data_IF_259089549360
#
_entry.id   IF_259089549360
#
_cell.length_a   1.000
_cell.length_b   1.000
_cell.length_c   1.000
_cell.angle_alpha   90.00
_cell.angle_beta   90.00
_cell.angle_gamma   90.00
#
_symmetry.space_group_name_H-M   'P 1'
#
loop_
_entity.id
_entity.type
_entity.pdbx_description
1 polymer ?
#
# COMPACT_ATOMS: atom_id res chain seq x y z
N UNK A 1 -25.66 -7.46 -21.82
CA UNK A 1 -23.99 -7.04 -21.47
C UNK A 1 -24.31 -5.31 -20.70
N UNK A 2 -23.94 -5.61 -19.19
CA UNK A 2 -24.46 -3.87 -18.39
C UNK A 2 -23.37 -3.84 -18.35
N UNK A 3 -23.46 -1.82 -18.90
CA UNK A 3 -22.52 -1.06 -19.15
C UNK A 3 -21.83 -0.96 -18.01
N UNK A 4 -20.80 -1.12 -17.02
CA UNK A 4 -20.35 -0.63 -15.87
C UNK A 4 -20.55 0.77 -16.07
N UNK A 5 -20.96 1.56 -15.11
CA UNK A 5 -20.67 2.90 -15.07
C UNK A 5 -19.93 3.54 -14.61
N UNK A 6 -18.55 3.64 -14.94
CA UNK A 6 -17.61 4.08 -13.93
C UNK A 6 -17.97 5.14 -13.27
N UNK A 7 -17.72 5.45 -12.06
CA UNK A 7 -18.50 6.21 -11.23
C UNK A 7 -17.29 7.22 -11.02
N UNK A 8 -17.62 8.36 -11.88
CA UNK A 8 -16.46 9.49 -11.87
C UNK A 8 -15.83 9.69 -10.25
N UNK A 9 -14.52 9.96 -10.04
CA UNK A 9 -13.79 10.23 -9.27
C UNK A 9 -14.62 11.84 -8.63
N UNK A 10 -15.07 11.90 -7.26
CA UNK A 10 -15.52 13.28 -6.58
C UNK A 10 -14.15 13.72 -6.17
N UNK A 11 -14.58 15.06 -6.25
CA UNK A 11 -13.08 15.76 -5.24
C UNK A 11 -12.79 15.25 -3.89
N UNK A 12 -13.94 14.86 -3.22
CA UNK A 12 -13.85 14.34 -1.99
C UNK A 12 -12.61 13.04 -2.08
N UNK A 13 -12.60 12.27 -3.07
CA UNK A 13 -12.37 11.05 -3.35
C UNK A 13 -10.52 11.16 -4.06
N UNK A 14 -10.15 12.65 -4.39
CA UNK A 14 -9.18 13.27 -4.68
C UNK A 14 -8.32 13.86 -3.22
N UNK A 15 -9.00 14.03 -2.28
CA UNK A 15 -8.59 14.93 -1.59
C UNK A 15 -8.11 13.56 -0.62
N UNK A 16 -9.17 12.09 -0.20
CA UNK A 16 -8.67 10.89 0.11
C UNK A 16 -6.87 10.93 0.06
N UNK A 17 -7.06 10.66 -1.66
CA UNK A 17 -5.91 10.10 -2.28
C UNK A 17 -4.66 11.17 -1.83
N UNK A 18 -4.75 12.11 -2.25
CA UNK A 18 -3.77 13.54 -1.74
C UNK A 18 -3.09 13.10 0.08
N UNK A 19 -4.34 13.27 0.63
CA UNK A 19 -3.63 12.58 2.04
C UNK A 19 -3.17 11.28 2.33
N UNK A 20 -3.68 10.41 1.64
CA UNK A 20 -2.82 9.09 1.80
C UNK A 20 -1.46 9.17 1.30
N UNK A 21 -1.11 9.84 0.22
CA UNK A 21 0.04 10.31 -0.14
C UNK A 21 0.79 11.55 0.38
N UNK A 22 0.17 12.11 1.25
CA UNK A 22 0.89 13.06 2.34
C UNK A 22 1.43 12.30 3.44
N UNK A 23 0.47 11.31 3.80
CA UNK A 23 0.65 10.52 4.70
C UNK A 23 1.65 9.83 5.12
N UNK A 24 1.72 9.34 3.80
CA UNK A 24 3.08 7.95 3.06
C UNK A 24 4.19 8.50 3.52
N UNK A 25 4.69 10.32 2.76
CA UNK A 25 5.90 10.45 3.22
C UNK A 25 5.88 11.48 4.43
N UNK A 26 4.94 11.47 5.27
CA UNK A 26 5.03 12.19 6.68
C UNK A 26 5.57 10.89 7.51
N UNK A 27 5.31 9.44 7.25
CA UNK A 27 5.36 8.41 7.97
C UNK A 27 6.57 7.73 7.12
N UNK A 28 6.82 7.69 6.01
CA UNK A 28 8.09 7.42 6.02
C UNK A 28 9.48 8.26 6.18
N UNK A 29 9.29 9.32 6.76
CA UNK A 29 10.32 10.41 7.17
C UNK A 29 10.31 10.32 9.20
N UNK A 30 9.16 10.02 9.32
CA UNK A 30 8.81 9.48 10.67
C UNK A 30 9.68 8.29 10.84
N UNK A 31 9.28 7.11 10.16
CA UNK A 31 10.15 5.84 10.09
C UNK A 31 11.78 5.98 10.03
N UNK A 32 12.23 6.97 9.39
CA UNK A 32 13.53 7.08 8.84
C UNK A 32 14.50 7.39 10.52
N UNK A 33 13.37 8.62 11.26
CA UNK A 33 13.50 8.90 12.44
C UNK A 33 14.12 8.03 13.67
N UNK A 34 13.29 6.93 13.74
CA UNK A 34 13.31 5.93 14.93
C UNK A 34 14.08 4.77 14.45
N UNK A 35 15.06 4.96 14.18
CA UNK A 35 15.74 3.49 13.71
C UNK A 35 15.98 2.42 14.36
N UNK A 36 14.90 2.64 15.42
CA UNK A 36 15.00 1.02 16.53
C UNK A 36 14.06 0.35 15.58
N UNK A 37 14.41 -1.00 14.82
CA UNK A 37 14.32 -2.16 14.82
C UNK A 37 12.72 -2.93 14.67
N UNK A 38 11.48 -2.42 14.68
CA UNK A 38 10.08 -2.76 15.33
C UNK A 38 9.31 -2.30 14.36
N UNK A 39 9.79 -0.59 13.60
CA UNK A 39 9.13 0.27 13.54
C UNK A 39 9.07 -0.19 11.03
N UNK A 40 10.12 -1.02 11.35
CA UNK A 40 10.27 -1.07 9.50
C UNK A 40 9.35 -2.76 9.11
N UNK A 41 8.45 -3.52 10.18
CA UNK A 41 7.78 -4.29 9.73
C UNK A 41 6.60 -3.57 9.86
N UNK A 42 6.04 -2.94 10.56
CA UNK A 42 4.84 -1.65 10.45
C UNK A 42 4.94 -1.04 9.00
N UNK A 43 6.08 -0.83 8.55
CA UNK A 43 5.95 0.24 7.16
C UNK A 43 5.94 -0.98 6.03
N UNK A 44 6.67 -2.35 6.62
CA UNK A 44 5.80 -3.65 5.24
C UNK A 44 4.28 -4.12 5.69
N UNK A 45 4.02 -3.67 6.47
CA UNK A 45 2.14 -4.14 6.66
C UNK A 45 1.45 -3.26 6.56
N UNK A 46 1.56 -1.70 6.82
CA UNK A 46 0.61 -0.39 6.07
C UNK A 46 0.06 -0.62 4.76
N UNK A 47 0.24 -1.70 3.55
CA UNK A 47 -0.29 -1.94 2.63
C UNK A 47 -1.82 -2.48 2.88
N UNK A 48 -1.39 -3.45 3.78
CA UNK A 48 -2.67 -4.14 4.10
C UNK A 48 -3.93 -3.36 4.75
N UNK A 49 -3.74 -2.72 5.52
CA UNK A 49 -5.11 -1.43 6.34
C UNK A 49 -5.00 -0.19 5.17
N UNK A 50 -4.05 0.09 4.58
CA UNK A 50 -4.48 0.86 3.28
C UNK A 50 -5.46 0.49 2.21
N UNK A 51 -5.13 -0.90 1.94
CA UNK A 51 -5.94 -1.45 0.77
C UNK A 51 -7.40 -2.09 1.79
N UNK A 52 -7.56 -2.36 3.05
CA UNK A 52 -9.12 -2.47 3.35
C UNK A 52 -10.00 -1.15 3.91
N UNK A 53 -8.92 -0.20 3.77
CA UNK A 53 -9.60 1.02 3.89
C UNK A 53 -10.10 1.86 2.91
N UNK A 54 -9.08 1.51 1.82
CA UNK A 54 -9.93 1.79 0.10
C UNK A 54 -11.16 1.05 -0.69
N UNK A 55 -10.60 -0.72 -0.11
CA UNK A 55 -12.13 -1.04 -0.41
C UNK A 55 -13.05 -0.32 0.42
N UNK A 56 -13.13 -0.18 1.59
CA UNK A 56 -14.65 0.26 2.44
C UNK A 56 -14.72 1.74 1.93
N UNK A 57 -13.84 2.61 1.10
CA UNK A 57 -14.06 3.61 1.13
C UNK A 57 -14.86 3.54 -0.36
N UNK A 58 -14.30 2.74 -1.53
CA UNK A 58 -14.52 2.96 -2.76
C UNK A 58 -15.93 2.05 -3.29
N UNK A 59 -16.07 1.26 -2.18
CA UNK A 59 -17.16 -0.11 -1.71
C UNK A 59 -16.77 -0.67 -2.75
N UNK A 60 -15.39 -0.98 -3.16
CA UNK A 60 -15.04 -2.44 -3.83
C UNK A 60 -15.52 -3.73 -3.65
N UNK A 61 -15.31 -4.86 -4.36
CA UNK A 61 -15.66 -6.33 -4.38
C UNK A 61 -14.14 -6.46 -3.95
N UNK A 62 -14.34 -7.55 -3.42
CA UNK A 62 -13.01 -8.22 -2.26
C UNK A 62 -12.09 -8.74 -3.38
N UNK A 63 -12.29 -9.17 -4.64
CA UNK A 63 -11.58 -9.08 -5.62
C UNK A 63 -11.25 -8.28 -5.97
N UNK A 64 -11.64 -6.89 -6.73
CA UNK A 64 -11.01 -5.82 -7.02
C UNK A 64 -9.84 -5.39 -5.86
N UNK A 65 -10.33 -5.17 -4.42
CA UNK A 65 -9.59 -5.30 -3.63
C UNK A 65 -8.65 -5.64 -3.54
N UNK A 66 -8.16 -7.08 -3.67
CA UNK A 66 -7.23 -8.08 -4.03
C UNK A 66 -6.29 -8.04 -4.91
N UNK A 67 -6.87 -7.53 -6.24
CA UNK A 67 -6.33 -7.21 -7.54
C UNK A 67 -5.38 -5.67 -7.41
N UNK A 68 -5.82 -4.86 -6.76
CA UNK A 68 -5.68 -3.85 -6.21
C UNK A 68 -4.15 -3.43 -4.99
N UNK A 69 -4.56 -4.31 -4.27
CA UNK A 69 -3.36 -4.98 -3.22
C UNK A 69 -1.93 -4.75 -3.80
N UNK A 70 -1.81 -5.81 -4.85
CA UNK A 70 -0.59 -5.85 -5.58
C UNK A 70 0.06 -4.43 -5.66
N UNK A 71 -0.27 -3.69 -7.02
CA UNK A 71 0.41 -2.45 -7.36
C UNK A 71 0.58 -1.62 -6.41
N UNK A 72 -0.54 -1.47 -5.16
CA UNK A 72 -0.51 -0.71 -4.23
C UNK A 72 0.77 -1.10 -3.21
N UNK A 73 0.88 -2.14 -3.10
CA UNK A 73 2.37 -2.63 -2.21
C UNK A 73 3.48 -2.15 -3.13
N UNK A 74 3.63 -2.14 -3.94
CA UNK A 74 5.05 -1.89 -5.07
C UNK A 74 5.14 -0.42 -5.22
N UNK A 75 3.79 0.48 -5.26
CA UNK A 75 3.85 1.59 -5.37
C UNK A 75 4.38 2.46 -3.66
N UNK A 76 3.74 1.60 -2.56
CA UNK A 76 3.94 1.80 -1.33
C UNK A 76 5.64 1.43 -1.14
N UNK A 77 6.42 0.63 -1.95
CA UNK A 77 7.65 0.09 -1.68
C UNK A 77 8.52 1.08 -1.81
N UNK A 78 8.09 1.39 -3.51
CA UNK A 78 9.47 2.33 -4.02
C UNK A 78 9.28 3.51 -2.99
N UNK A 79 8.10 4.47 -2.97
CA UNK A 79 7.51 5.58 -2.47
C UNK A 79 8.57 5.60 -0.96
N UNK A 80 8.50 4.91 0.01
CA UNK A 80 9.07 4.14 0.92
C UNK A 80 10.69 4.46 0.81
N UNK A 81 11.42 3.29 -0.28
CA UNK A 81 12.83 3.25 -0.44
C UNK A 81 13.39 4.52 -1.21
N UNK A 82 12.83 5.24 -1.89
CA UNK A 82 13.05 6.64 -2.24
C UNK A 82 13.18 8.03 -1.34
N UNK A 83 11.92 7.52 -0.58
CA UNK A 83 11.91 8.57 1.05
C UNK A 83 12.95 8.08 1.73
N UNK A 84 13.48 7.09 2.24
CA UNK A 84 14.34 6.63 3.29
C UNK A 84 15.31 7.04 2.56
N UNK A 85 15.87 6.46 1.40
CA UNK A 85 17.22 7.03 1.05
C UNK A 85 17.27 8.31 0.85
N UNK A 86 16.27 9.14 0.37
CA UNK A 86 16.87 10.32 0.86
C UNK A 86 17.09 11.31 2.31
N UNK A 87 16.75 10.77 3.09
CA UNK A 87 16.49 11.02 4.40
C UNK A 87 17.70 10.40 4.79
N UNK A 88 18.30 9.45 4.81
CA UNK A 88 19.31 8.18 5.34
C UNK A 88 20.49 8.81 4.53
N UNK A 89 20.38 8.71 3.33
CA UNK A 89 22.23 9.25 2.44
C UNK A 89 22.12 10.60 2.48
N UNK A 90 21.66 11.81 3.10
CA UNK A 90 22.02 12.92 3.54
C UNK A 90 22.48 13.23 4.11
N UNK A 91 23.24 12.13 5.37
CA UNK A 91 24.02 12.07 6.07
C UNK A 91 25.48 12.27 5.27
N UNK A 92 26.13 13.40 4.94
CA UNK A 92 27.39 14.27 4.44
C UNK A 92 27.90 13.72 3.70
N UNK A 93 28.12 13.81 2.39
CA UNK A 93 29.03 13.32 1.40
C UNK A 93 29.44 14.42 0.75
N UNK A 94 30.85 14.45 0.68
CA UNK A 94 31.46 15.87 0.54
C UNK A 94 31.11 16.68 -0.89
N UNK A 95 31.32 17.62 -0.82
CA UNK A 95 30.58 18.54 -1.96
C UNK A 95 31.55 18.41 -3.59
N UNK A 96 31.61 17.40 -3.57
CA UNK A 96 32.52 17.07 -5.28
C UNK A 96 31.51 15.70 -5.58
N UNK A 97 31.18 15.15 -5.75
CA UNK A 97 29.93 13.98 -6.14
C UNK A 97 28.87 14.80 -7.10
N UNK A 98 29.07 14.01 -8.21
CA UNK A 98 28.79 14.29 -9.67
C UNK A 98 27.26 13.78 -9.66
N UNK A 99 26.80 13.98 -8.73
CA UNK A 99 25.14 13.43 -8.87
C UNK A 99 24.45 15.10 -8.75
N UNK A 100 24.55 16.11 -9.67
CA UNK A 100 23.78 17.64 -9.50
C UNK A 100 22.10 17.85 -8.97
N UNK A 101 21.84 16.32 -8.90
CA UNK A 101 20.13 16.68 -8.80
C UNK A 101 20.30 15.69 -6.99
N UNK A 102 20.88 15.21 -6.93
CA UNK A 102 21.47 13.86 -6.05
C UNK A 102 20.10 12.89 -6.00
N UNK A 103 19.63 12.35 -6.89
CA UNK A 103 18.65 11.27 -7.34
C UNK A 103 18.75 10.01 -7.68
N UNK A 104 20.29 9.71 -7.89
CA UNK A 104 20.05 8.56 -8.62
C UNK A 104 20.28 7.09 -7.56
N UNK A 105 20.81 7.80 -6.16
CA UNK A 105 20.76 7.02 -5.03
C UNK A 105 19.43 6.81 -4.74
N UNK A 106 18.48 7.60 -4.59
CA UNK A 106 17.11 7.56 -3.93
C UNK A 106 16.39 6.13 -4.69
N UNK A 107 16.51 6.36 -5.99
CA UNK A 107 16.14 5.85 -7.39
C UNK A 107 15.81 4.59 -7.03
N UNK A 108 17.45 4.16 -7.14
CA UNK A 108 18.06 2.61 -7.00
C UNK A 108 17.63 2.21 -6.12
N UNK A 109 17.86 2.84 -5.03
CA UNK A 109 17.01 2.02 -3.24
C UNK A 109 15.30 2.03 -3.52
N UNK A 110 14.67 2.94 -4.42
CA UNK A 110 13.43 2.63 -4.57
C UNK A 110 13.27 1.25 -5.41
N UNK A 111 14.10 1.04 -6.33
CA UNK A 111 14.06 0.02 -7.15
C UNK A 111 14.49 -1.44 -6.39
N UNK A 112 15.23 -1.26 -5.65
CA UNK A 112 15.36 -2.49 -4.49
C UNK A 112 14.32 -2.37 -3.84
N UNK A 113 13.57 -1.54 -2.90
CA UNK A 113 12.78 -2.00 -2.38
C UNK A 113 11.52 -2.57 -2.60
N UNK A 114 11.36 -1.95 -4.04
CA UNK A 114 10.31 -2.52 -4.93
C UNK A 114 10.59 -4.28 -5.31
N UNK A 115 11.61 -4.33 -5.33
CA UNK A 115 11.92 -6.13 -5.44
C UNK A 115 11.67 -6.84 -4.25
N UNK A 116 12.13 -6.53 -3.06
CA UNK A 116 11.33 -6.83 -1.87
C UNK A 116 10.27 -7.02 -1.90
N UNK A 117 9.14 -5.93 -1.82
CA UNK A 117 8.43 -5.67 -1.77
C UNK A 117 7.06 -6.94 -3.12
N UNK A 118 7.76 -6.87 -4.14
CA UNK A 118 7.25 -7.96 -5.07
C UNK A 118 7.00 -9.25 -4.18
N UNK A 119 7.94 -10.00 -3.55
CA UNK A 119 7.74 -10.89 -3.75
C UNK A 119 6.91 -11.10 -1.97
N UNK A 120 6.94 -9.84 -1.00
CA UNK A 120 5.99 -9.79 0.06
C UNK A 120 4.35 -9.82 -0.42
N UNK A 121 4.51 -8.94 -1.39
CA UNK A 121 3.10 -8.37 -1.80
C UNK A 121 2.61 -9.44 -2.66
N UNK A 122 3.35 -10.54 -3.22
CA UNK A 122 1.96 -11.42 -3.76
C UNK A 122 2.27 -12.54 -3.05
N UNK A 123 2.89 -12.50 -1.78
CA UNK A 123 1.88 -13.77 0.08
C UNK A 123 1.27 -12.52 0.51
N UNK A 124 1.25 -11.23 0.71
CA UNK A 124 0.10 -10.99 1.25
C UNK A 124 -0.88 -10.38 0.52
N UNK A 125 -0.95 -10.71 -0.72
CA UNK A 125 -1.68 -10.34 -2.09
C UNK A 125 -2.79 -12.12 -1.81
N UNK A 126 -2.06 -13.15 -1.55
CA UNK A 126 -2.53 -14.36 -1.20
C UNK A 126 -3.30 -14.96 -0.04
N UNK A 127 -2.70 -13.94 1.10
CA UNK A 127 -3.39 -13.94 2.13
C UNK A 127 -4.31 -12.80 2.17
N UNK A 128 -4.75 -12.05 1.62
CA UNK A 128 -5.70 -11.14 1.58
C UNK A 128 -6.84 -11.40 0.63
N UNK A 129 -6.54 -12.60 -0.41
CA UNK A 129 -7.51 -12.99 -0.89
C UNK A 129 -7.88 -14.13 -0.37
N UNK A 130 -7.50 -14.86 0.30
CA UNK A 130 -7.84 -16.29 0.99
C UNK A 130 -8.69 -15.95 1.92
N UNK A 131 -8.10 -14.74 3.00
CA UNK A 131 -9.15 -14.05 4.21
C UNK A 131 -10.26 -13.60 3.87
N UNK A 132 -10.33 -12.84 2.49
CA UNK A 132 -11.60 -12.58 1.90
C UNK A 132 -12.96 -13.69 1.54
N UNK A 133 -11.95 -14.73 0.75
CA UNK A 133 -12.91 -16.11 0.63
C UNK A 133 -13.07 -16.35 1.57
N UNK A 134 -13.03 -17.11 2.85
CA UNK A 134 -13.53 -17.48 3.91
C UNK A 134 -14.73 -16.44 4.74
N UNK A 135 -14.34 -14.86 4.80
CA UNK A 135 -15.10 -14.22 5.39
C UNK A 135 -16.62 -14.40 4.23
N UNK A 136 -16.43 -14.46 3.33
CA UNK A 136 -17.74 -14.33 2.11
C UNK A 136 -18.51 -15.77 2.76
N UNK A 137 -17.82 -17.02 2.53
CA UNK A 137 -18.19 -18.47 2.71
C UNK A 137 -19.10 -18.60 4.16
N UNK A 138 -18.41 -17.75 5.46
CA UNK A 138 -19.21 -17.63 6.71
C UNK A 138 -20.79 -16.58 6.40
N UNK A 139 -20.00 -15.33 5.41
CA UNK A 139 -21.33 -14.69 5.09
C UNK A 139 -22.76 -15.56 4.66
N UNK A 140 -22.22 -15.92 3.61
CA UNK A 140 -23.29 -16.64 2.51
C UNK A 140 -24.12 -17.91 3.78
N UNK A 141 -23.24 -18.70 4.29
CA UNK A 141 -23.87 -19.99 5.33
C UNK A 141 -24.87 -19.28 6.03
N UNK A 142 -24.63 -18.26 7.05
CA UNK A 142 -25.39 -17.67 8.27
C UNK A 142 -26.26 -17.11 7.61
N UNK A 143 -26.66 -16.49 6.26
CA UNK A 143 -28.04 -16.05 5.32
C UNK A 143 -28.73 -17.23 4.86
N UNK A 144 -28.11 -18.23 4.53
CA UNK A 144 -28.86 -19.46 3.99
C UNK A 144 -29.29 -19.88 5.64
N UNK A 145 -28.98 -19.82 6.56
CA UNK A 145 -29.50 -20.49 8.20
C UNK A 145 -30.71 -19.73 8.54
N UNK A 146 -30.88 -18.26 8.61
CA UNK A 146 -31.62 -17.66 8.68
C UNK A 146 -33.09 -17.61 8.19
N UNK A 147 -32.73 -18.21 6.63
CA UNK A 147 -33.74 -18.33 5.83
C UNK A 147 -34.60 -19.85 6.19
N UNK A 148 -33.71 -20.48 6.58
CA UNK A 148 -34.31 -22.11 6.61
C UNK A 148 -35.05 -22.07 8.21
N UNK A 149 -35.27 -20.80 8.86
CA UNK A 149 -36.30 -20.75 10.20
C UNK A 149 -37.33 -19.81 9.61
N UNK A 150 -37.39 -19.28 8.93
CA UNK A 150 -38.73 -18.52 8.38
C UNK A 150 -39.42 -19.72 7.29
#
# INVERSE_FOLDING_TARGET
>A
MAKATVRQLGTRDLFALILIVALHFAFAKFFVSIREFGLTIVALALPLPLTALLQRRFQMTWVAASMMHYPLSLAWAFCFGVTYSMYYNRLTHDWYERDSVGLTEPIRFGVFSVEVMAVIGIATTALYAWSSHHICIRSARSTHADLSEQ
#
